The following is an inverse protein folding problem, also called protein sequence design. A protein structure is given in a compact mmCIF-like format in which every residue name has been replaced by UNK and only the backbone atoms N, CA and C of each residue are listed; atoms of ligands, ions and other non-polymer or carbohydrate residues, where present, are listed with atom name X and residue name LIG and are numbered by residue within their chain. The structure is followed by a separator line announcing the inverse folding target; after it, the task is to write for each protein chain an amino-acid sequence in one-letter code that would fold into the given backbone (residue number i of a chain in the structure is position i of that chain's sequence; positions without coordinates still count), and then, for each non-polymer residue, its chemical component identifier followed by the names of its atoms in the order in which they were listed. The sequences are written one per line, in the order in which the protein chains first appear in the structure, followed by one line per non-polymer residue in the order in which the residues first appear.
data_IF_868718761035
#
_entry.id   IF_868718761035
#
_cell.length_a   1.000
_cell.length_b   1.000
_cell.length_c   1.000
_cell.angle_alpha   90.00
_cell.angle_beta   90.00
_cell.angle_gamma   90.00
#
_symmetry.space_group_name_H-M   'P 1'
#
loop_
_entity.id
_entity.type
_entity.pdbx_description
1 polymer ?
#
# COMPACT_ATOMS: atom_id res chain seq x y z
N UNK A 1 -7.65 7.96 -8.16
CA UNK A 1 -6.59 7.00 -8.25
C UNK A 1 -5.47 7.96 -7.56
N UNK A 2 -4.22 7.31 -7.21
CA UNK A 2 -3.15 7.79 -6.00
C UNK A 2 -3.04 9.48 -6.01
N UNK A 3 -3.40 9.92 -4.44
CA UNK A 3 -3.21 11.08 -3.88
C UNK A 3 -1.81 11.71 -3.14
N UNK A 4 -1.34 12.32 -2.54
CA UNK A 4 -0.49 12.49 -2.09
C UNK A 4 -1.26 13.66 -0.73
N UNK A 5 -0.57 13.20 0.66
CA UNK A 5 -1.32 14.22 1.16
C UNK A 5 -0.54 15.41 1.34
N UNK A 6 -1.96 16.90 1.47
CA UNK A 6 -1.63 18.02 0.40
C UNK A 6 -0.41 18.55 1.41
N UNK A 7 0.12 18.50 2.78
CA UNK A 7 1.14 19.32 3.45
C UNK A 7 2.39 18.35 3.17
N UNK A 8 2.51 17.59 2.33
CA UNK A 8 3.69 17.06 2.20
C UNK A 8 4.05 17.24 0.81
N UNK A 9 5.23 18.24 0.46
CA UNK A 9 6.10 18.91 -0.47
C UNK A 9 6.61 18.25 -1.20
N UNK A 10 7.36 16.88 -0.52
CA UNK A 10 8.70 15.96 -1.06
C UNK A 10 7.34 14.34 -1.37
N UNK A 11 6.68 13.93 -0.73
CA UNK A 11 6.32 12.63 -1.08
C UNK A 11 5.78 12.61 -2.89
N UNK A 12 5.58 13.68 -3.44
CA UNK A 12 5.60 12.85 -4.69
C UNK A 12 6.67 13.10 -5.59
N UNK A 13 7.92 13.94 -4.69
CA UNK A 13 9.17 13.18 -6.05
C UNK A 13 9.67 11.93 -5.20
N UNK A 14 9.98 11.73 -3.77
CA UNK A 14 9.95 10.57 -2.83
C UNK A 14 9.26 9.28 -3.63
N UNK A 15 8.12 9.30 -4.27
CA UNK A 15 7.39 8.72 -4.95
C UNK A 15 8.00 7.99 -5.77
N UNK A 16 8.61 8.72 -6.89
CA UNK A 16 9.78 8.74 -7.90
C UNK A 16 10.68 7.34 -7.65
N UNK A 17 10.99 7.61 -6.02
CA UNK A 17 12.59 6.65 -5.71
C UNK A 17 11.88 5.44 -5.11
N UNK A 18 10.85 5.12 -5.03
CA UNK A 18 10.31 3.28 -4.35
C UNK A 18 11.03 2.97 -5.72
N UNK A 19 10.88 1.41 -4.63
CA UNK A 19 11.26 0.58 -5.25
C UNK A 19 9.89 0.24 -6.71
N UNK A 20 10.21 -0.08 -7.63
CA UNK A 20 9.43 0.14 -8.79
C UNK A 20 8.35 -1.12 -8.90
N UNK A 21 8.77 -2.27 -7.75
CA UNK A 21 6.98 -3.51 -7.91
C UNK A 21 6.72 -2.91 -6.93
N UNK A 22 7.17 -1.98 -5.81
CA UNK A 22 6.08 -1.02 -4.61
C UNK A 22 5.30 -0.32 -5.54
N UNK A 23 5.89 0.69 -6.24
CA UNK A 23 4.94 1.99 -7.00
C UNK A 23 3.68 1.13 -7.90
N UNK A 24 4.42 -0.08 -9.07
CA UNK A 24 3.24 -0.39 -9.71
C UNK A 24 2.49 -1.29 -8.70
N UNK A 25 2.12 -1.78 -7.28
CA UNK A 25 1.80 -2.35 -6.59
C UNK A 25 0.61 -0.96 -5.98
N UNK A 26 1.01 -0.12 -5.89
CA UNK A 26 0.44 1.48 -5.26
C UNK A 26 -0.36 1.64 -6.82
N UNK A 27 0.12 1.59 -7.56
CA UNK A 27 -1.18 1.79 -9.06
C UNK A 27 -2.13 1.05 -8.87
N UNK A 28 -1.78 -0.32 -8.66
CA UNK A 28 -3.04 -1.10 -9.24
C UNK A 28 -3.62 -1.19 -8.17
N UNK A 29 -3.56 -0.93 -6.76
CA UNK A 29 -4.27 -0.79 -5.65
C UNK A 29 -5.23 0.60 -5.98
N UNK A 30 -4.92 1.34 -6.21
CA UNK A 30 -5.00 3.09 -6.60
C UNK A 30 -6.15 3.23 -7.51
N UNK A 31 -6.12 2.31 -8.46
CA UNK A 31 -6.73 1.44 -9.92
C UNK A 31 -8.13 0.64 -9.72
N UNK A 32 -7.98 -0.37 -9.20
CA UNK A 32 -8.67 -1.36 -8.30
C UNK A 32 -9.67 -0.60 -7.26
N UNK A 33 -9.04 0.53 -6.27
CA UNK A 33 -9.91 1.54 -5.40
C UNK A 33 -11.02 2.12 -6.08
N UNK A 34 -10.30 2.72 -7.21
CA UNK A 34 -10.81 3.87 -7.85
C UNK A 34 -12.15 3.45 -9.04
N UNK A 35 -11.78 2.31 -9.54
CA UNK A 35 -12.45 1.72 -10.41
C UNK A 35 -14.00 0.59 -9.71
N UNK A 36 -13.61 0.09 -8.54
CA UNK A 36 -14.61 -0.70 -8.20
C UNK A 36 -15.29 -0.15 -7.25
N UNK A 37 -14.96 0.80 -6.31
CA UNK A 37 -15.25 1.74 -5.44
C UNK A 37 -15.57 3.27 -5.16
N UNK A 38 -14.87 4.09 -6.39
CA UNK A 38 -14.93 5.61 -6.67
C UNK A 38 -13.87 6.19 -5.05
N UNK A 39 -13.22 5.47 -4.95
CA UNK A 39 -12.39 5.83 -4.19
C UNK A 39 -10.40 5.93 -4.45
N UNK A 40 -10.26 6.92 -3.63
CA UNK A 40 -8.60 7.35 -3.75
C UNK A 40 -7.90 6.24 -2.69
N UNK A 41 -6.71 6.39 -3.12
CA UNK A 41 -5.41 5.92 -2.16
C UNK A 41 -4.89 7.27 -2.26
N UNK A 42 -4.73 7.41 -0.64
CA UNK A 42 -3.69 8.81 -0.15
C UNK A 42 -2.51 8.45 0.14
N UNK A 43 -1.54 8.57 -0.41
CA UNK A 43 0.23 8.38 0.69
C UNK A 43 0.35 9.28 1.72
N UNK A 44 0.70 8.47 2.37
CA UNK A 44 1.02 9.32 3.57
C UNK A 44 1.91 9.52 4.61
N UNK A 45 2.88 8.70 3.74
CA UNK A 45 4.47 8.42 4.22
C UNK A 45 5.60 7.89 3.40
N UNK A 46 6.35 7.85 2.96
CA UNK A 46 7.22 7.15 2.13
C UNK A 46 8.43 6.47 2.97
N UNK A 47 9.34 7.85 2.46
CA UNK A 47 10.71 7.63 3.50
C UNK A 47 10.55 7.82 4.92
N UNK A 48 11.37 7.34 5.67
CA UNK A 48 11.50 7.65 6.82
C UNK A 48 13.41 7.40 7.12
N UNK A 49 13.73 8.41 8.05
CA UNK A 49 15.35 7.97 8.83
C UNK A 49 14.87 7.22 9.72
N UNK A 50 15.03 6.41 9.94
CA UNK A 50 15.15 5.06 10.79
C UNK A 50 15.54 3.33 10.00
N UNK A 51 15.71 2.31 10.82
CA UNK A 51 16.36 1.61 10.15
C UNK A 51 15.41 0.49 9.30
N UNK A 52 14.14 0.71 9.24
CA UNK A 52 13.07 0.35 8.70
C UNK A 52 12.81 0.18 7.12
N UNK A 53 11.75 -0.69 6.94
CA UNK A 53 11.70 -0.31 5.06
C UNK A 53 11.32 0.29 4.46
N UNK A 54 10.97 1.35 5.04
CA UNK A 54 11.13 2.91 5.14
C UNK A 54 12.35 3.63 4.22
N UNK A 55 13.18 3.28 5.04
CA UNK A 55 14.86 4.05 4.54
C UNK A 55 15.06 3.63 3.62
N UNK A 56 14.69 1.73 3.10
CA UNK A 56 15.10 1.64 1.84
C UNK A 56 14.52 1.37 0.77
N UNK A 57 13.35 2.19 1.29
CA UNK A 57 12.67 2.90 -0.59
C UNK A 57 11.33 1.66 -0.45
N UNK A 58 11.23 0.60 0.29
CA UNK A 58 10.53 -0.51 -0.01
C UNK A 58 9.39 -0.75 0.97
N UNK A 59 9.24 0.51 2.01
CA UNK A 59 7.81 0.77 2.68
C UNK A 59 6.88 1.83 2.21
N UNK A 60 5.64 1.81 2.11
CA UNK A 60 4.69 3.20 1.59
C UNK A 60 3.65 2.93 3.10
N UNK A 61 3.17 4.03 3.64
CA UNK A 61 1.99 4.43 4.32
C UNK A 61 1.04 4.61 3.10
N UNK A 62 -0.53 4.14 3.41
CA UNK A 62 -1.35 4.51 2.59
C UNK A 62 -3.01 4.69 3.12
N UNK A 63 -3.54 5.42 3.00
CA UNK A 63 -5.03 5.71 3.95
C UNK A 63 -5.96 5.89 2.60
N UNK A 64 -6.74 5.66 2.77
CA UNK A 64 -9.02 5.84 2.06
C UNK A 64 -9.59 6.02 2.82
N UNK A 65 -10.04 7.29 2.36
CA UNK A 65 -11.26 7.44 3.07
C UNK A 65 -12.70 6.62 3.20
N UNK A 66 -13.29 6.57 4.41
CA UNK A 66 -14.40 5.95 4.56
C UNK A 66 -14.85 4.95 3.51
N UNK A 67 -13.75 3.41 3.67
CA UNK A 67 -13.61 2.15 3.30
C UNK A 67 -14.61 1.34 4.58
N UNK A 68 -15.32 0.83 4.03
CA UNK A 68 -16.11 -0.03 4.74
C UNK A 68 -15.29 -1.03 4.71
N UNK A 69 -15.89 -2.09 5.97
CA UNK A 69 -15.15 -3.60 6.46
C UNK A 69 -14.64 -4.36 4.81
N UNK A 70 -16.37 -4.70 4.32
CA UNK A 70 -16.22 -5.07 3.24
C UNK A 70 -15.61 -4.86 1.98
N UNK A 71 -15.06 -3.25 1.80
CA UNK A 71 -14.29 -2.64 0.67
C UNK A 71 -13.06 -3.22 0.97
N UNK A 72 -12.60 -2.57 2.11
CA UNK A 72 -11.25 -2.93 2.61
C UNK A 72 -10.57 -4.56 2.71
N UNK A 73 -11.74 -5.37 2.97
CA UNK A 73 -11.27 -6.77 2.85
C UNK A 73 -11.36 -7.26 1.47
N UNK A 74 -12.10 -6.69 0.52
CA UNK A 74 -11.83 -6.64 -1.25
C UNK A 74 -10.54 -6.18 -1.86
N UNK A 75 -9.86 -5.46 -0.92
CA UNK A 75 -8.36 -4.78 -0.90
C UNK A 75 -7.77 -5.59 -0.57
N UNK A 76 -7.57 -6.14 0.40
CA UNK A 76 -6.91 -7.28 0.96
C UNK A 76 -6.49 -8.69 -0.18
N UNK A 77 -7.62 -8.78 -0.28
CA UNK A 77 -8.07 -10.16 -1.05
C UNK A 77 -7.22 -9.82 -2.51
N UNK A 78 -7.81 -9.05 -3.23
CA UNK A 78 -7.13 -8.41 -4.83
C UNK A 78 -5.36 -8.45 -4.67
N UNK A 79 -4.88 -7.55 -3.17
CA UNK A 79 -3.84 -7.51 -3.19
C UNK A 79 -3.38 -9.26 -3.02
N UNK A 80 -3.36 -10.04 -2.24
CA UNK A 80 -3.12 -11.12 -2.08
C UNK A 80 -3.16 -12.23 -3.14
N UNK A 81 -4.43 -12.24 -4.30
CA UNK A 81 -4.63 -12.85 -5.15
C UNK A 81 -3.91 -12.79 -5.98
N UNK A 82 -3.52 -10.76 -6.67
CA UNK A 82 -2.57 -11.00 -7.94
C UNK A 82 -1.22 -10.67 -7.77
N UNK A 83 -0.63 -10.40 -6.41
CA UNK A 83 0.78 -9.56 -5.95
C UNK A 83 1.74 -10.76 -5.48
N UNK A 84 2.29 -11.34 -6.25
CA UNK A 84 3.31 -12.34 -5.39
C UNK A 84 4.86 -11.84 -5.64
N UNK A 85 5.82 -11.15 -4.62
CA UNK A 85 7.11 -10.44 -4.25
C UNK A 85 7.83 -11.18 -5.60
N UNK A 86 8.24 -12.55 -5.11
CA UNK A 86 8.63 -13.17 -5.40
C UNK A 86 9.13 -15.00 -5.57
N UNK A 87 9.81 -15.45 -6.32
CA UNK A 87 9.87 -17.16 -6.17
C UNK A 87 9.68 -18.31 -5.30
N UNK A 88 9.09 -17.78 -4.06
CA UNK A 88 9.77 -18.52 -3.05
C UNK A 88 10.52 -18.84 -2.02
N UNK A 89 10.01 -18.57 -0.86
CA UNK A 89 10.92 -18.76 0.03
C UNK A 89 10.45 -19.59 0.89
N UNK A 90 11.40 -20.97 1.37
CA UNK A 90 10.87 -22.12 2.25
C UNK A 90 9.99 -22.70 1.33
N UNK A 91 9.27 -23.00 0.47
CA UNK A 91 8.40 -23.12 -0.78
C UNK A 91 7.06 -22.11 -0.83
N UNK A 92 7.27 -21.31 -0.11
CA UNK A 92 6.04 -20.08 0.02
C UNK A 92 6.15 -18.77 -0.45
N UNK A 93 5.44 -18.40 -1.30
CA UNK A 93 5.44 -17.41 -2.23
C UNK A 93 5.97 -16.35 -1.01
N UNK A 94 6.83 -15.52 -1.58
CA UNK A 94 7.00 -14.29 -1.01
C UNK A 94 5.80 -13.32 -1.17
N UNK A 95 5.14 -12.92 -0.28
CA UNK A 95 3.54 -11.72 -0.69
C UNK A 95 4.56 -10.44 -0.53
N UNK A 96 3.83 -9.50 -1.14
CA UNK A 96 3.75 -7.96 -0.47
C UNK A 96 3.21 -8.33 1.17
N UNK A 97 4.01 -7.29 2.31
CA UNK A 97 3.44 -7.26 3.34
C UNK A 97 2.37 -6.33 3.37
N UNK A 98 0.76 -6.36 2.75
CA UNK A 98 -0.05 -5.16 3.64
C UNK A 98 -0.18 -5.59 4.94
N UNK A 99 0.38 -4.15 5.60
CA UNK A 99 -0.68 -4.00 7.04
C UNK A 99 -1.67 -3.70 7.02
N UNK A 100 -2.65 -4.47 7.31
CA UNK A 100 -4.24 -3.70 7.50
C UNK A 100 -4.53 -3.33 9.32
N UNK A 101 -4.17 -2.12 9.40
CA UNK A 101 -4.68 -1.49 10.36
C UNK A 101 -5.83 -1.69 11.04
N UNK A 102 -6.88 -1.82 10.23
CA UNK A 102 -8.20 -1.97 10.68
C UNK A 102 -8.64 -3.19 11.58
N UNK A 103 -7.67 -4.24 11.95
CA UNK A 103 -8.03 -5.31 12.47
C UNK A 103 -6.92 -4.80 13.48
N UNK A 104 -6.19 -3.85 14.47
CA UNK A 104 -5.62 -4.05 14.94
C UNK A 104 -6.37 -3.21 16.39
N UNK A 105 -7.99 -2.44 15.39
CA UNK A 105 -8.66 -2.01 16.58
C UNK A 105 -9.84 -2.72 17.29
N UNK A 106 -9.69 -4.25 16.65
CA UNK A 106 -10.48 -5.21 16.72
C UNK A 106 -9.95 -6.13 18.16
N UNK A 107 -8.71 -5.65 18.33
CA UNK A 107 -7.79 -6.81 19.33
C UNK A 107 -7.90 -6.38 20.46
N UNK A 108 -8.46 -4.76 20.99
CA UNK A 108 -8.79 -4.76 22.30
C UNK A 108 -10.09 -4.71 22.68
#
# INVERSE_FOLDING_TARGET
MIRFKKNSTSLKEEFEHLDIRLQILIYAIGGFLYHRFNKFVTITSLYRDDTGVHHYWRGADARTSDLTEEEGDAVVEFVNEHFIYGTLVDGKPVKFCLFDERKRKSAN
#
